data_IF_091811472438
#
_entry.id   IF_091811472438
#
_cell.length_a   1.000
_cell.length_b   1.000
_cell.length_c   1.000
_cell.angle_alpha   90.00
_cell.angle_beta   90.00
_cell.angle_gamma   90.00
#
_symmetry.space_group_name_H-M   'P 1'
#
loop_
_entity.id
_entity.type
_entity.pdbx_description
1 polymer ?
#
# COMPACT_ATOMS: atom_id res chain seq x y z
N UNK A 1 17.70 -53.91 -24.04
CA UNK A 1 16.72 -53.10 -22.93
C UNK A 1 17.39 -51.79 -22.89
N UNK A 2 16.09 -51.06 -23.54
CA UNK A 2 16.29 -49.49 -23.61
C UNK A 2 15.60 -49.10 -22.46
N UNK A 3 17.13 -48.17 -21.81
CA UNK A 3 16.58 -47.35 -20.50
C UNK A 3 15.98 -46.17 -20.63
N UNK A 4 14.76 -46.09 -20.50
CA UNK A 4 13.97 -44.79 -20.04
C UNK A 4 14.98 -44.11 -19.10
N UNK A 5 15.05 -42.54 -19.64
CA UNK A 5 15.96 -41.44 -18.45
C UNK A 5 14.16 -40.52 -18.43
N UNK A 6 13.89 -40.44 -16.80
CA UNK A 6 12.84 -39.87 -16.50
C UNK A 6 13.31 -38.27 -17.05
N UNK A 7 12.56 -37.35 -18.00
CA UNK A 7 12.94 -35.79 -18.38
C UNK A 7 11.94 -35.38 -16.82
N UNK A 8 13.08 -34.75 -15.87
CA UNK A 8 12.50 -33.83 -14.74
C UNK A 8 12.05 -32.74 -15.24
N UNK A 9 11.03 -32.19 -15.52
CA UNK A 9 10.47 -31.17 -15.49
C UNK A 9 10.40 -30.05 -14.47
N UNK A 10 11.54 -29.15 -14.26
CA UNK A 10 11.89 -27.99 -13.45
C UNK A 10 10.84 -26.91 -13.81
N UNK A 11 9.62 -26.75 -13.15
CA UNK A 11 8.64 -25.69 -13.32
C UNK A 11 9.41 -24.59 -12.38
N UNK A 12 10.08 -23.95 -12.85
CA UNK A 12 10.59 -22.08 -12.65
C UNK A 12 9.47 -21.40 -11.65
N UNK A 13 9.22 -21.66 -10.83
CA UNK A 13 8.17 -20.50 -9.71
C UNK A 13 8.74 -19.00 -10.38
N UNK A 14 8.48 -18.37 -10.90
CA UNK A 14 8.38 -17.11 -11.40
C UNK A 14 7.57 -16.19 -9.91
N UNK A 15 8.83 -15.46 -9.34
CA UNK A 15 8.08 -14.46 -7.92
C UNK A 15 7.12 -13.85 -8.79
N UNK A 16 5.46 -13.65 -8.05
CA UNK A 16 4.49 -13.00 -7.85
C UNK A 16 4.77 -11.74 -7.01
N UNK A 17 5.01 -10.95 -7.96
CA UNK A 17 4.66 -9.43 -7.20
C UNK A 17 3.68 -9.15 -6.82
N UNK A 18 3.13 -9.44 -5.99
CA UNK A 18 1.84 -9.21 -5.27
C UNK A 18 2.41 -7.92 -5.06
N UNK A 19 0.92 -7.05 -5.28
CA UNK A 19 0.77 -5.42 -5.11
C UNK A 19 -0.15 -5.15 -4.07
N UNK A 20 0.26 -5.81 -2.83
CA UNK A 20 -0.35 -5.65 -1.84
C UNK A 20 0.46 -4.41 -0.58
N UNK A 21 -0.74 -3.23 0.01
CA UNK A 21 -0.41 -2.69 0.68
C UNK A 21 0.50 -2.78 2.09
N UNK A 22 1.74 -2.23 2.23
CA UNK A 22 3.09 -2.32 3.03
C UNK A 22 2.45 -1.39 4.26
N UNK A 23 2.38 -1.76 5.84
CA UNK A 23 2.85 -0.46 6.74
C UNK A 23 4.05 -0.96 7.25
N UNK A 24 4.27 0.16 7.32
CA UNK A 24 5.62 0.29 7.64
C UNK A 24 6.23 1.06 9.17
N UNK A 25 6.27 0.53 10.36
CA UNK A 25 6.54 1.20 11.71
C UNK A 25 7.07 2.10 11.49
N UNK A 26 6.94 3.95 12.17
CA UNK A 26 7.48 5.02 12.22
C UNK A 26 8.83 4.41 13.06
N UNK A 27 8.51 3.85 14.58
CA UNK A 27 9.59 3.10 15.26
C UNK A 27 10.87 2.50 14.70
N UNK A 28 10.54 1.60 13.87
CA UNK A 28 11.72 0.98 13.15
C UNK A 28 12.11 1.66 11.59
N UNK A 29 11.47 2.82 11.24
CA UNK A 29 11.82 2.58 9.59
C UNK A 29 11.99 1.67 8.04
N UNK A 30 11.43 0.75 9.37
CA UNK A 30 11.35 -0.82 8.13
C UNK A 30 10.51 -1.52 8.41
N UNK A 31 10.18 -1.95 7.57
CA UNK A 31 8.71 -3.58 7.83
C UNK A 31 9.37 -4.34 8.72
N UNK A 32 8.80 -4.40 9.89
CA UNK A 32 8.87 -5.27 10.81
C UNK A 32 7.50 -5.90 11.35
N UNK A 33 7.35 -7.35 10.75
CA UNK A 33 5.86 -7.99 11.65
C UNK A 33 6.01 -8.03 12.78
N UNK A 34 6.68 -8.06 13.70
CA UNK A 34 6.98 -8.18 15.32
C UNK A 34 6.19 -6.68 15.83
N UNK A 35 6.13 -6.01 15.03
CA UNK A 35 6.05 -4.80 15.29
C UNK A 35 4.24 -4.87 14.74
N UNK A 36 4.19 -4.43 13.81
CA UNK A 36 2.68 -4.39 12.94
C UNK A 36 3.09 -5.39 11.51
N UNK A 37 1.93 -6.24 11.80
CA UNK A 37 1.91 -7.04 10.30
C UNK A 37 0.44 -7.23 10.12
N UNK A 38 -0.01 -7.80 9.13
CA UNK A 38 -0.75 -7.56 8.19
C UNK A 38 -1.87 -8.89 8.60
N UNK A 39 -3.12 -8.07 9.45
CA UNK A 39 -3.64 -9.53 9.88
C UNK A 39 -5.22 -9.91 8.74
N UNK A 40 -5.93 -9.20 8.20
CA UNK A 40 -6.56 -9.20 7.18
C UNK A 40 -6.47 -8.92 6.08
N UNK A 41 -6.68 -9.22 4.49
CA UNK A 41 -7.13 -8.30 3.41
C UNK A 41 -8.51 -8.92 2.48
N UNK A 42 -8.69 -8.31 2.21
CA UNK A 42 -10.25 -8.22 1.35
C UNK A 42 -9.65 -7.49 0.03
N UNK A 43 -10.04 -8.58 -1.33
CA UNK A 43 -10.05 -7.86 -2.23
C UNK A 43 -10.92 -7.83 -3.13
N UNK A 44 -11.98 -7.14 -3.26
CA UNK A 44 -13.22 -7.43 -3.67
C UNK A 44 -12.98 -6.30 -5.53
N UNK A 45 -13.03 -7.11 -6.96
CA UNK A 45 -12.69 -6.71 -7.88
C UNK A 45 -14.07 -6.74 -8.90
N UNK A 46 -14.20 -5.26 -9.75
CA UNK A 46 -15.35 -5.91 -10.59
C UNK A 46 -14.91 -5.13 -12.06
N UNK A 47 -15.15 -5.77 -12.91
CA UNK A 47 -14.17 -5.47 -13.99
C UNK A 47 -15.51 -5.14 -15.36
N UNK A 48 -15.71 -3.80 -15.87
CA UNK A 48 -16.40 -3.75 -16.95
C UNK A 48 -15.80 -2.76 -17.67
N UNK A 49 -16.51 -2.69 -19.33
CA UNK A 49 -15.96 -2.00 -20.60
C UNK A 49 -14.44 -1.74 -20.60
N UNK A 50 -13.62 -2.58 -20.04
CA UNK A 50 -11.93 -2.48 -20.26
C UNK A 50 -11.54 -1.58 -18.70
N UNK A 51 -11.95 -1.62 -17.45
CA UNK A 51 -11.84 -1.11 -16.68
C UNK A 51 -11.84 -2.28 -15.56
N UNK A 52 -10.63 -2.28 -14.70
CA UNK A 52 -11.41 -3.01 -13.37
C UNK A 52 -11.42 -1.83 -12.41
N UNK A 53 -12.21 -2.20 -11.48
CA UNK A 53 -12.63 -1.59 -10.35
C UNK A 53 -12.41 -2.09 -8.88
N UNK A 54 -11.57 -1.58 -8.24
CA UNK A 54 -10.51 -2.60 -7.34
C UNK A 54 -10.93 -1.84 -6.06
N UNK A 55 -11.40 -2.79 -4.56
CA UNK A 55 -11.56 -2.27 -3.16
C UNK A 55 -10.87 -3.35 -2.81
N UNK A 56 -9.88 -2.58 -2.31
CA UNK A 56 -9.07 -3.14 -1.06
C UNK A 56 -9.12 -2.96 0.54
N UNK A 57 -9.43 -3.89 1.43
CA UNK A 57 -9.35 -3.67 2.62
C UNK A 57 -8.16 -4.19 3.45
N UNK A 58 -7.81 -4.06 4.09
CA UNK A 58 -6.23 -4.35 5.06
C UNK A 58 -6.40 -4.19 6.44
N UNK A 59 -6.62 -4.93 7.46
CA UNK A 59 -6.79 -4.48 8.87
C UNK A 59 -5.00 -5.40 9.34
N UNK A 60 -4.48 -4.01 9.73
CA UNK A 60 -2.82 -4.42 10.43
C UNK A 60 -3.11 -4.40 11.84
N UNK A 61 -2.50 -5.55 12.54
CA UNK A 61 -2.40 -5.62 13.84
C UNK A 61 -1.09 -5.38 14.66
N UNK A 62 -1.38 -4.31 15.99
CA UNK A 62 -0.29 -4.00 16.32
C UNK A 62 0.51 -5.30 17.56
N UNK A 63 1.72 -5.82 17.44
CA UNK A 63 1.72 -6.80 19.09
C UNK A 63 2.36 -6.25 19.93
N UNK A 64 2.59 -5.00 20.14
CA UNK A 64 3.37 -4.52 21.22
C UNK A 64 2.38 -3.46 21.91
N UNK A 65 3.09 -3.45 23.11
CA UNK A 65 2.56 -2.46 24.57
C UNK A 65 2.24 -0.82 24.19
N UNK A 66 2.93 -0.64 22.81
CA UNK A 66 2.96 0.92 22.70
C UNK A 66 1.94 1.49 21.32
N UNK A 67 0.94 2.44 21.66
CA UNK A 67 0.51 3.09 20.22
C UNK A 67 1.56 3.15 20.02
N UNK A 68 1.29 2.98 17.95
CA UNK A 68 2.07 2.75 17.10
C UNK A 68 1.85 4.02 16.11
N UNK A 69 2.79 4.50 15.10
CA UNK A 69 2.00 5.05 13.62
C UNK A 69 3.25 4.50 12.84
N UNK A 70 2.50 4.16 11.82
CA UNK A 70 3.18 3.72 10.21
C UNK A 70 3.31 4.70 9.64
N UNK A 71 3.41 4.11 8.18
CA UNK A 71 3.73 4.60 7.27
C UNK A 71 2.89 3.34 5.96
N UNK A 72 1.83 4.03 5.63
CA UNK A 72 1.18 2.84 4.55
C UNK A 72 1.78 3.31 3.31
N UNK A 73 2.03 2.03 1.88
CA UNK A 73 2.73 2.74 0.85
C UNK A 73 1.63 1.41 0.17
N UNK A 74 0.85 2.01 -0.72
CA UNK A 74 0.63 1.13 -1.74
C UNK A 74 1.00 1.77 -3.21
N UNK A 75 1.09 0.60 -4.50
CA UNK A 75 1.95 0.47 -5.72
C UNK A 75 0.51 0.36 -6.68
N UNK A 76 0.37 1.32 -7.33
CA UNK A 76 -0.83 1.22 -8.69
C UNK A 76 0.27 0.80 -9.57
N UNK A 77 -0.70 0.34 -10.30
CA UNK A 77 -0.09 0.38 -12.06
C UNK A 77 -0.07 1.57 -12.68
N UNK A 78 0.55 1.68 -13.78
CA UNK A 78 1.04 3.01 -14.54
C UNK A 78 -0.56 3.87 -14.79
N UNK A 79 -1.52 2.61 -15.10
CA UNK A 79 -3.28 3.02 -15.50
C UNK A 79 -4.15 3.04 -14.29
N UNK A 80 -3.26 3.04 -13.26
CA UNK A 80 -4.35 2.95 -12.07
C UNK A 80 -4.03 4.43 -11.74
N UNK A 81 -5.56 4.71 -10.81
CA UNK A 81 -6.12 5.92 -10.47
C UNK A 81 -6.89 5.71 -9.06
N UNK A 82 -6.62 6.16 -7.58
CA UNK A 82 -7.08 6.36 -6.53
C UNK A 82 -8.47 6.80 -7.15
N UNK A 83 -9.82 6.35 -6.36
CA UNK A 83 -11.18 6.96 -6.41
C UNK A 83 -11.57 7.30 -5.09
N UNK A 84 -10.96 6.26 -4.30
CA UNK A 84 -11.48 6.89 -2.32
C UNK A 84 -10.50 6.20 -1.70
N UNK A 85 -10.31 6.87 -0.37
CA UNK A 85 -9.13 5.79 0.43
C UNK A 85 -9.90 5.89 1.83
N UNK A 86 -9.89 5.64 2.77
CA UNK A 86 -10.63 5.65 4.42
C UNK A 86 -9.58 5.28 5.25
N UNK A 87 -9.08 5.66 6.59
CA UNK A 87 -8.90 4.98 7.94
C UNK A 87 -9.82 4.80 8.64
N UNK A 88 -9.93 3.63 9.46
CA UNK A 88 -10.72 3.29 10.56
C UNK A 88 -10.33 3.72 12.18
N UNK A 89 -11.35 4.26 12.40
CA UNK A 89 -11.21 4.07 13.69
C UNK A 89 -12.50 3.72 14.64
N UNK A 90 -12.09 3.01 14.97
CA UNK A 90 -12.84 1.57 15.90
C UNK A 90 -14.24 1.56 14.58
N UNK A 91 -15.26 2.30 14.83
CA UNK A 91 -16.33 1.63 14.00
C UNK A 91 -16.68 3.24 13.11
N UNK A 92 -15.70 3.79 13.25
CA UNK A 92 -16.20 5.27 12.63
C UNK A 92 -15.02 5.24 11.30
N UNK A 93 -15.42 5.71 9.85
CA UNK A 93 -15.02 5.49 8.62
C UNK A 93 -14.26 7.14 8.63
N UNK A 94 -13.05 7.07 8.48
CA UNK A 94 -12.43 8.61 8.11
C UNK A 94 -12.10 8.70 6.94
N UNK A 95 -12.62 8.91 6.20
CA UNK A 95 -12.10 9.50 4.40
C UNK A 95 -11.06 10.91 4.30
N UNK A 96 -10.22 9.55 3.93
CA UNK A 96 -8.92 10.23 3.63
C UNK A 96 -9.58 11.61 2.46
N UNK A 97 -8.36 12.47 2.20
CA UNK A 97 -8.24 13.49 1.28
C UNK A 97 -6.67 13.65 0.29
N UNK A 98 -7.15 13.19 -0.53
CA UNK A 98 -5.52 13.08 -1.63
C UNK A 98 -5.47 14.57 -1.94
N UNK A 99 -3.84 14.86 -1.80
CA UNK A 99 -3.74 16.28 -1.48
C UNK A 99 -1.90 16.37 -1.97
N UNK A 100 -1.36 17.38 -2.61
CA UNK A 100 -0.05 17.44 -2.85
C UNK A 100 0.98 16.74 -1.20
N UNK A 101 1.94 16.50 -1.82
CA UNK A 101 3.03 15.91 -0.45
C UNK A 101 2.96 16.85 0.11
N UNK A 102 3.39 18.43 -0.69
CA UNK A 102 4.12 19.15 0.57
C UNK A 102 2.57 19.92 1.63
N UNK A 103 1.47 19.96 1.00
CA UNK A 103 0.24 20.81 1.63
C UNK A 103 -0.11 19.82 2.76
N UNK A 104 0.19 18.37 2.31
CA UNK A 104 -0.22 17.07 3.50
C UNK A 104 0.42 16.71 4.46
N UNK A 105 2.10 17.20 4.54
CA UNK A 105 2.82 17.11 5.06
C UNK A 105 2.18 18.38 6.45
N UNK A 106 1.91 19.62 5.52
CA UNK A 106 1.74 20.45 6.97
C UNK A 106 0.33 20.87 7.72
N UNK A 107 -0.19 19.53 6.93
CA UNK A 107 -1.98 19.55 7.60
C UNK A 107 -1.63 18.51 8.40
N UNK A 108 -0.80 17.13 8.59
CA UNK A 108 -0.70 15.99 8.57
C UNK A 108 0.53 17.03 10.48
N UNK A 109 1.15 17.00 10.09
CA UNK A 109 1.72 17.83 11.70
C UNK A 109 0.92 19.35 12.31
N UNK A 110 -0.37 20.02 11.70
CA UNK A 110 -1.05 20.53 12.45
C UNK A 110 -1.98 19.53 12.98
N UNK A 111 -2.70 18.65 12.40
CA UNK A 111 -3.70 17.68 13.12
C UNK A 111 -3.02 16.70 14.14
N UNK A 112 -1.75 16.20 13.77
CA UNK A 112 -1.40 15.31 14.90
C UNK A 112 -1.14 16.40 16.04
N UNK A 113 -0.25 17.42 16.55
CA UNK A 113 -0.61 18.36 17.55
C UNK A 113 -1.76 18.48 18.36
N UNK A 114 -2.97 18.65 17.45
CA UNK A 114 -4.24 18.32 18.29
C UNK A 114 -4.90 17.13 18.48
N UNK A 115 -4.01 16.00 18.26
CA UNK A 115 -4.09 14.06 18.11
C UNK A 115 -5.47 14.23 17.73
N UNK A 116 -5.82 14.72 16.39
CA UNK A 116 -6.50 14.05 15.76
C UNK A 116 -6.21 13.36 14.13
N UNK A 117 -6.16 11.80 14.25
CA UNK A 117 -5.53 11.34 13.22
C UNK A 117 -6.32 11.82 11.34
N UNK A 118 -5.08 11.76 11.35
CA UNK A 118 -5.31 12.70 9.70
C UNK A 118 -5.87 11.97 8.77
N UNK A 119 -5.60 10.92 8.67
CA UNK A 119 -5.89 9.61 7.57
C UNK A 119 -5.47 10.46 5.62
N UNK A 120 -4.33 11.07 5.82
CA UNK A 120 -3.68 11.86 4.62
C UNK A 120 -3.31 10.75 4.25
N UNK A 121 -3.71 11.10 2.42
CA UNK A 121 -2.91 9.94 1.57
C UNK A 121 -2.12 10.74 0.52
N UNK A 122 -0.75 10.42 0.44
CA UNK A 122 0.11 11.31 -0.28
C UNK A 122 0.37 10.44 -1.94
N UNK A 123 0.38 11.80 -2.74
CA UNK A 123 0.27 10.72 -4.17
C UNK A 123 1.72 11.45 -4.40
N UNK A 124 3.01 10.78 -4.80
CA UNK A 124 4.15 11.20 -5.40
C UNK A 124 4.62 9.98 -6.07
N UNK A 125 5.83 10.31 -6.69
CA UNK A 125 6.34 9.39 -7.18
C UNK A 125 7.68 9.06 -6.19
N UNK A 126 8.05 7.71 -6.32
CA UNK A 126 9.16 7.32 -5.36
C UNK A 126 10.03 8.03 -6.09
N UNK A 127 10.86 10.19 -5.53
CA UNK A 127 12.23 10.63 -5.61
C UNK A 127 12.81 9.34 -5.25
N UNK A 128 13.73 8.18 -5.73
CA UNK A 128 15.23 8.15 -5.47
C UNK A 128 15.82 9.37 -4.80
N UNK A 129 16.15 9.21 -4.04
CA UNK A 129 17.33 10.22 -3.47
C UNK A 129 18.21 10.49 -4.60
N UNK A 130 18.71 11.62 -5.23
CA UNK A 130 19.40 11.26 -6.29
C UNK A 130 21.35 10.71 -6.05
N UNK A 131 21.15 9.74 -6.33
CA UNK A 131 22.70 9.44 -6.26
C UNK A 131 23.24 9.52 -7.41
N UNK A 132 23.89 10.20 -7.70
CA UNK A 132 25.10 11.22 -8.56
C UNK A 132 25.28 9.85 -9.74
N UNK A 133 24.34 10.08 -10.67
CA UNK A 133 25.38 9.35 -11.99
C UNK A 133 24.41 8.48 -12.68
N UNK A 134 23.23 8.50 -13.29
CA UNK A 134 23.20 7.54 -14.52
C UNK A 134 21.60 7.87 -15.15
N UNK A 135 22.16 7.84 -16.67
CA UNK A 135 21.07 9.04 -17.69
C UNK A 135 19.70 7.83 -16.97
N UNK A 136 18.87 9.21 -17.00
CA UNK A 136 17.52 9.27 -17.23
C UNK A 136 16.11 7.90 -18.31
N UNK A 137 15.97 6.90 -17.31
CA UNK A 137 15.55 6.17 -17.67
C UNK A 137 14.05 6.36 -16.98
N UNK A 138 13.17 6.59 -17.52
CA UNK A 138 11.79 6.84 -16.97
C UNK A 138 11.59 5.67 -15.93
N UNK A 139 11.12 5.65 -15.07
CA UNK A 139 10.78 4.30 -14.15
C UNK A 139 9.44 3.90 -14.83
N UNK A 140 9.64 2.67 -15.43
CA UNK A 140 8.09 1.76 -16.09
C UNK A 140 7.36 1.31 -14.71
N UNK A 141 7.57 1.97 -13.15
CA UNK A 141 6.62 1.76 -12.24
C UNK A 141 5.72 2.72 -12.10
N UNK A 142 4.44 2.45 -11.61
CA UNK A 142 3.33 2.76 -11.20
C UNK A 142 3.30 4.04 -9.95
N UNK A 143 2.46 4.99 -10.10
CA UNK A 143 2.49 5.58 -8.78
C UNK A 143 2.50 5.17 -7.52
N UNK A 144 3.29 5.43 -6.31
CA UNK A 144 2.97 4.75 -5.08
C UNK A 144 2.97 6.03 -4.13
N UNK A 145 1.77 5.41 -3.32
CA UNK A 145 0.24 6.35 -2.31
C UNK A 145 1.34 5.73 -1.31
N UNK A 146 0.93 6.97 -0.33
CA UNK A 146 1.79 6.66 0.92
C UNK A 146 0.59 7.39 2.05
N UNK A 147 0.25 7.16 2.79
CA UNK A 147 -0.21 7.43 4.33
C UNK A 147 0.31 7.47 5.10
N UNK A 148 0.39 8.41 6.10
CA UNK A 148 0.82 7.86 7.49
C UNK A 148 -0.60 7.55 8.12
N UNK A 149 -0.25 6.70 9.09
CA UNK A 149 -1.24 5.93 10.01
C UNK A 149 -1.00 5.85 11.19
N UNK A 150 -1.97 6.68 12.23
CA UNK A 150 -1.50 7.03 13.51
C UNK A 150 -3.55 7.23 14.19
N UNK A 151 -3.55 7.10 15.21
CA UNK A 151 -2.79 5.87 16.02
C UNK A 151 -3.38 4.88 15.83
N UNK A 152 -2.32 3.70 16.18
CA UNK A 152 -2.34 2.34 15.95
C UNK A 152 -2.85 1.44 17.49
N UNK A 153 -3.68 1.16 17.96
CA UNK A 153 -3.87 0.87 19.72
C UNK A 153 -3.15 0.02 20.17
N UNK A 154 -2.22 0.20 21.38
CA UNK A 154 -1.63 -0.64 21.91
C UNK A 154 -2.06 -2.33 21.44
N UNK A 155 -1.52 -3.52 21.37
CA UNK A 155 -2.96 -4.48 21.17
C UNK A 155 -3.71 -4.43 19.94
N UNK A 156 -4.07 -3.45 19.45
CA UNK A 156 -5.27 -3.34 18.69
C UNK A 156 -4.96 -3.62 17.48
N UNK A 157 -6.09 -2.71 16.47
CA UNK A 157 -6.10 -3.19 14.88
C UNK A 157 -6.33 -2.08 14.25
N UNK A 158 -6.10 -1.27 13.23
CA UNK A 158 -6.83 -0.65 12.27
C UNK A 158 -6.60 -0.89 11.24
N UNK A 159 -7.72 -0.41 10.47
CA UNK A 159 -7.89 -1.06 8.98
C UNK A 159 -8.23 0.47 7.77
N UNK A 160 -7.83 0.03 6.90
CA UNK A 160 -7.22 0.58 6.15
C UNK A 160 -8.01 0.20 4.69
N UNK A 161 -8.87 1.15 3.87
CA UNK A 161 -9.89 1.40 2.72
C UNK A 161 -9.24 1.97 1.52
N UNK A 162 -8.83 1.05 0.61
CA UNK A 162 -8.11 2.07 -0.97
C UNK A 162 -9.27 1.02 -2.08
N UNK A 163 -10.11 2.49 -2.55
CA UNK A 163 -10.49 1.73 -3.88
C UNK A 163 -10.26 2.53 -5.06
N UNK A 164 -9.73 1.94 -5.86
CA UNK A 164 -8.82 2.39 -7.25
C UNK A 164 -9.66 2.16 -8.68
N UNK A 165 -8.97 2.52 -9.71
CA UNK A 165 -9.37 2.06 -10.95
C UNK A 165 -8.10 1.58 -11.65
N UNK A 166 -8.46 0.83 -12.73
CA UNK A 166 -7.35 0.38 -13.46
C UNK A 166 -7.74 0.01 -15.33
N UNK A 167 -7.19 0.38 -16.16
CA UNK A 167 -7.01 -0.69 -17.25
C UNK A 167 -6.92 -1.97 -17.11
N UNK A 168 -7.93 -2.62 -17.76
CA UNK A 168 -7.23 -3.90 -17.92
C UNK A 168 -7.13 -4.64 -19.73
N UNK A 169 -5.97 -5.01 -19.94
CA UNK A 169 -5.21 -4.72 -21.17
C UNK A 169 -6.07 -6.17 -21.39
N UNK A 170 -6.92 -5.93 -23.18
CA UNK A 170 -7.81 -7.32 -23.75
C UNK A 170 -6.42 -8.24 -24.07
N UNK A 171 -6.55 -9.27 -23.85
CA UNK A 171 -5.86 -10.64 -24.57
C UNK A 171 -6.10 -10.66 -26.07
N UNK A 172 -5.39 -10.61 -27.02
CA UNK A 172 -5.59 -10.62 -28.16
C UNK A 172 -5.55 -12.17 -28.46
#
# INVERSE_FOLDING_TARGET
MKRAVPLLLLVAALPASAQTGLLVPTSTGRPDPKVLSLREMTVDVGIARGYARVNVRQVFENHTGDVQEGTWRFRLSPSGAVGDFAVWDGLVRIPGVIVEKKRARAIYEDLTTRRIDPGLLQQGEEEDEPSPGRGAERPSGGAVFSVKVAPIPAWGTKRLELQYQEEVPWAE
#
